data_IF_020685354191
#
_entry.id   IF_020685354191
#
_cell.length_a   1.000
_cell.length_b   1.000
_cell.length_c   1.000
_cell.angle_alpha   90.00
_cell.angle_beta   90.00
_cell.angle_gamma   90.00
#
_symmetry.space_group_name_H-M   'P 1'
#
loop_
_entity.id
_entity.type
_entity.pdbx_description
1 polymer ?
#
# COMPACT_ATOMS: atom_id res chain seq x y z
N UNK A 1 19.84 -14.64 10.74
CA UNK A 1 19.61 -13.16 10.97
C UNK A 1 18.48 -13.22 10.82
N UNK A 2 17.40 -13.03 11.30
CA UNK A 2 16.03 -12.47 11.74
C UNK A 2 15.63 -12.13 10.14
N UNK A 3 14.67 -12.43 9.00
CA UNK A 3 14.10 -11.25 8.38
C UNK A 3 13.16 -10.58 8.29
N UNK A 4 12.83 -9.35 7.78
CA UNK A 4 11.89 -8.58 8.50
C UNK A 4 10.39 -8.78 7.26
N UNK A 5 9.56 -9.32 7.70
CA UNK A 5 8.01 -9.55 7.07
C UNK A 5 7.05 -8.18 7.46
N UNK A 6 6.99 -7.08 6.42
CA UNK A 6 5.84 -6.49 6.22
C UNK A 6 4.74 -6.83 5.81
N UNK A 7 3.75 -7.25 6.49
CA UNK A 7 2.51 -7.48 5.46
C UNK A 7 1.63 -5.78 5.57
N UNK A 8 1.47 -5.67 4.23
CA UNK A 8 0.74 -4.65 4.63
C UNK A 8 -0.53 -4.33 4.20
N UNK A 9 -1.52 -3.87 4.35
CA UNK A 9 -3.13 -4.02 4.02
C UNK A 9 -3.09 -2.55 3.59
N UNK A 10 -3.54 -2.85 2.06
CA UNK A 10 -3.59 -1.71 1.26
C UNK A 10 -5.36 -1.06 1.05
N UNK A 11 -5.54 -0.03 0.79
CA UNK A 11 -7.11 0.93 0.93
C UNK A 11 -7.51 1.68 1.65
N UNK A 12 -6.38 1.35 3.04
CA UNK A 12 -7.06 2.07 4.77
C UNK A 12 -7.63 3.35 4.18
N UNK A 13 -9.03 3.55 5.26
CA UNK A 13 -9.61 4.61 4.92
C UNK A 13 -10.64 4.68 3.27
N UNK A 14 -10.85 3.69 2.70
CA UNK A 14 -11.65 3.15 1.79
C UNK A 14 -13.24 3.49 1.98
N UNK A 15 -13.47 2.64 3.35
CA UNK A 15 -14.57 2.40 3.99
C UNK A 15 -14.35 2.22 5.07
N UNK A 16 -15.91 2.08 5.77
CA UNK A 16 -15.76 1.33 7.27
C UNK A 16 -15.28 -0.23 7.39
N UNK A 17 -16.44 -0.82 6.26
CA UNK A 17 -15.93 -2.10 5.92
C UNK A 17 -14.36 -2.63 6.25
N UNK A 18 -13.49 -1.96 4.77
CA UNK A 18 -12.26 -1.70 4.79
C UNK A 18 -10.79 -1.86 6.02
N UNK A 19 -11.65 -0.72 6.73
CA UNK A 19 -11.11 -0.15 7.53
C UNK A 19 -10.98 -1.17 9.28
N UNK A 20 -12.11 -1.61 9.32
CA UNK A 20 -12.49 -2.82 10.38
C UNK A 20 -11.95 -4.02 10.00
N UNK A 21 -12.14 -4.75 8.48
CA UNK A 21 -10.89 -5.82 8.39
C UNK A 21 -9.51 -5.65 8.43
N UNK A 22 -9.22 -4.46 7.83
CA UNK A 22 -7.36 -4.16 8.55
C UNK A 22 -7.70 -4.09 9.64
N UNK A 23 -8.20 -3.54 11.05
CA UNK A 23 -7.62 -3.66 12.32
C UNK A 23 -7.91 -4.91 12.99
N UNK A 24 -8.81 -5.74 12.64
CA UNK A 24 -9.16 -7.29 12.64
C UNK A 24 -7.49 -7.99 12.54
N UNK A 25 -7.12 -7.92 10.87
CA UNK A 25 -5.84 -8.54 10.85
C UNK A 25 -4.86 -8.20 11.65
N UNK A 26 -4.78 -6.84 11.78
CA UNK A 26 -3.76 -6.09 12.60
C UNK A 26 -3.95 -6.71 14.39
N UNK A 27 -5.00 -6.83 14.48
CA UNK A 27 -5.10 -7.47 15.90
C UNK A 27 -4.94 -8.42 16.18
N UNK A 28 -5.57 -9.66 15.26
CA UNK A 28 -6.14 -11.01 15.42
C UNK A 28 -4.85 -11.59 14.40
N UNK A 29 -4.39 -11.15 13.86
CA UNK A 29 -3.76 -11.72 12.70
C UNK A 29 -1.78 -11.60 12.33
N UNK A 30 -1.50 -11.36 11.41
CA UNK A 30 -0.21 -10.95 10.87
C UNK A 30 0.23 -9.83 10.49
N UNK A 31 -0.85 -8.80 9.75
CA UNK A 31 -1.23 -7.46 9.08
C UNK A 31 -0.18 -6.61 10.52
N UNK A 32 1.09 -5.74 9.99
CA UNK A 32 1.80 -4.87 10.64
C UNK A 32 2.33 -3.46 10.41
N UNK A 33 1.44 -3.46 8.64
CA UNK A 33 1.29 -1.92 8.40
C UNK A 33 0.14 -1.89 7.35
N UNK A 34 -0.13 -0.39 7.02
CA UNK A 34 -1.48 -0.52 6.07
C UNK A 34 -0.98 1.29 5.47
N UNK A 35 -1.60 1.46 3.92
CA UNK A 35 -1.57 2.44 3.76
C UNK A 35 -3.26 3.03 3.11
N UNK A 36 -2.96 4.78 3.65
CA UNK A 36 -4.32 5.19 3.24
C UNK A 36 -4.26 6.08 2.59
N UNK A 37 -5.68 5.62 1.78
CA UNK A 37 -6.32 6.59 0.86
C UNK A 37 -6.80 7.79 1.23
N UNK A 38 -6.11 8.79 1.07
CA UNK A 38 -6.51 10.41 2.27
C UNK A 38 -7.97 11.00 1.24
N UNK A 39 -8.33 10.75 0.03
CA UNK A 39 -9.43 11.06 -0.53
C UNK A 39 -10.71 9.74 -0.21
N UNK A 40 -9.99 9.09 0.33
CA UNK A 40 -11.22 7.85 0.91
C UNK A 40 -12.69 8.32 2.00
N UNK A 41 -13.60 7.86 1.68
CA UNK A 41 -15.03 8.44 2.24
C UNK A 41 -14.55 8.20 3.46
N UNK A 42 -13.70 7.24 3.90
CA UNK A 42 -13.60 6.80 5.29
C UNK A 42 -12.48 7.11 6.29
N UNK A 43 -11.79 8.04 5.61
CA UNK A 43 -10.20 8.50 5.88
C UNK A 43 -9.85 8.87 7.15
N UNK A 44 -11.36 9.80 7.85
CA UNK A 44 -11.89 10.20 9.33
C UNK A 44 -11.60 8.69 10.01
N UNK A 45 -12.38 8.06 9.91
CA UNK A 45 -12.92 6.89 10.41
C UNK A 45 -11.11 5.83 10.85
N UNK A 46 -10.55 5.58 9.85
CA UNK A 46 -9.34 5.53 9.68
C UNK A 46 -8.03 6.09 10.77
N UNK A 47 -8.20 7.58 10.41
CA UNK A 47 -7.17 8.36 11.62
C UNK A 47 -7.76 7.78 12.91
N UNK A 48 -9.55 7.91 13.39
CA UNK A 48 -9.46 7.76 14.52
C UNK A 48 -9.44 6.09 15.15
N UNK A 49 -9.12 4.93 14.43
CA UNK A 49 -8.68 3.59 14.28
C UNK A 49 -7.39 3.98 14.35
N UNK A 50 -6.35 4.81 13.90
CA UNK A 50 -5.01 4.71 14.06
C UNK A 50 -4.40 5.42 15.50
N UNK A 51 -5.76 6.10 15.94
CA UNK A 51 -5.05 6.53 17.27
C UNK A 51 -5.42 5.78 18.22
N UNK A 52 -6.17 4.79 18.20
CA UNK A 52 -6.14 3.28 19.24
C UNK A 52 -5.10 2.77 19.09
N UNK A 53 -4.40 2.67 17.65
CA UNK A 53 -3.51 1.44 17.60
C UNK A 53 -2.36 2.14 17.51
N UNK A 54 -1.61 2.71 18.07
CA UNK A 54 -0.26 3.65 17.54
C UNK A 54 0.62 3.02 16.87
N UNK A 55 1.28 1.29 17.33
CA UNK A 55 2.44 0.63 16.67
C UNK A 55 1.73 -0.20 15.34
N UNK A 56 0.46 0.13 14.97
CA UNK A 56 0.69 -0.08 14.23
C UNK A 56 0.86 1.17 12.68
N UNK A 57 1.99 0.53 11.99
CA UNK A 57 2.50 1.30 10.34
C UNK A 57 1.50 1.35 9.76
N UNK A 58 1.29 3.77 9.50
CA UNK A 58 0.53 3.86 8.83
C UNK A 58 1.47 4.23 7.56
N UNK A 59 0.93 4.24 6.37
CA UNK A 59 1.58 5.13 5.28
C UNK A 59 0.55 5.49 4.07
N UNK A 60 0.68 6.72 3.18
CA UNK A 60 0.18 6.89 2.62
C UNK A 60 -0.15 6.52 1.14
N UNK A 61 -1.17 5.75 0.78
CA UNK A 61 -1.75 5.24 0.23
C UNK A 61 -2.02 5.92 -1.84
N UNK A 62 -1.11 6.67 -2.28
CA UNK A 62 -1.38 7.64 -3.22
C UNK A 62 -2.50 7.51 -4.59
N UNK A 63 -3.09 8.22 -4.72
CA UNK A 63 -4.06 7.79 -5.51
C UNK A 63 -4.61 8.90 -6.79
N UNK A 64 -4.42 7.95 -7.76
CA UNK A 64 -4.83 8.99 -8.67
C UNK A 64 -5.99 8.10 -10.06
N UNK A 65 -6.66 7.21 -9.33
CA UNK A 65 -7.62 6.31 -9.91
C UNK A 65 -8.82 6.39 -9.40
N UNK A 66 -9.14 6.56 -7.95
CA UNK A 66 -10.39 6.71 -7.79
C UNK A 66 -10.85 8.04 -6.58
N UNK A 67 -12.37 8.35 -7.26
CA UNK A 67 -12.50 9.34 -6.31
C UNK A 67 -12.05 10.62 -6.87
N UNK A 68 -12.37 11.89 -6.11
CA UNK A 68 -11.95 13.08 -6.12
C UNK A 68 -10.48 13.01 -6.24
N UNK A 69 -9.51 14.05 -6.48
CA UNK A 69 -8.06 14.34 -5.84
C UNK A 69 -8.35 15.23 -4.82
N UNK A 70 -7.24 15.69 -3.79
CA UNK A 70 -7.33 16.40 -3.24
C UNK A 70 -7.09 18.00 -3.84
N UNK A 71 -6.33 18.38 -4.80
CA UNK A 71 -6.13 19.48 -5.16
C UNK A 71 -6.67 19.41 -6.88
N UNK A 72 -6.70 20.69 -7.85
CA UNK A 72 -7.50 20.73 -8.97
C UNK A 72 -6.54 19.74 -10.41
N UNK A 73 -7.09 18.95 -10.73
CA UNK A 73 -6.38 18.03 -11.40
C UNK A 73 -7.27 18.09 -12.87
N UNK A 74 -7.03 19.36 -13.76
CA UNK A 74 -7.70 19.40 -14.91
C UNK A 74 -7.19 18.17 -15.85
N UNK A 75 -6.22 18.17 -16.18
CA UNK A 75 -5.40 17.26 -17.03
C UNK A 75 -5.62 15.51 -16.66
N UNK A 76 -5.94 15.50 -15.33
CA UNK A 76 -5.66 13.95 -15.47
C UNK A 76 -7.78 13.89 -14.87
N UNK A 77 -8.75 14.87 -14.87
CA UNK A 77 -9.81 14.41 -14.16
C UNK A 77 -10.61 14.35 -15.10
N UNK A 78 -11.91 13.19 -15.07
CA UNK A 78 -12.96 13.64 -15.90
C UNK A 78 -14.05 13.86 -15.19
N UNK A 79 -15.26 14.55 -15.33
CA UNK A 79 -16.22 15.07 -14.87
C UNK A 79 -15.62 15.36 -13.01
N UNK A 80 -14.37 15.60 -13.06
CA UNK A 80 -14.08 16.16 -11.62
C UNK A 80 -13.68 14.89 -11.09
N UNK A 81 -13.30 13.54 -11.32
CA UNK A 81 -12.86 12.46 -10.88
C UNK A 81 -11.86 11.57 -11.23
N UNK A 82 -10.90 10.73 -10.87
CA UNK A 82 -10.02 10.41 -11.37
C UNK A 82 -10.74 9.27 -11.80
N UNK A 83 -9.56 8.55 -12.63
CA UNK A 83 -9.72 7.18 -13.14
C UNK A 83 -9.11 6.13 -13.39
N UNK A 84 -9.49 5.04 -14.17
CA UNK A 84 -8.76 3.82 -15.39
C UNK A 84 -7.99 4.63 -16.00
N UNK A 85 -8.68 5.47 -17.16
CA UNK A 85 -7.87 6.05 -18.20
C UNK A 85 -6.24 6.31 -18.34
N UNK A 86 -5.88 6.92 -16.76
CA UNK A 86 -4.74 6.98 -16.76
C UNK A 86 -3.46 6.00 -17.32
N UNK A 87 -3.98 4.78 -16.87
CA UNK A 87 -2.83 3.73 -18.03
C UNK A 87 -3.38 4.24 -19.38
N UNK A 88 -3.95 4.56 -20.29
CA UNK A 88 -3.98 5.15 -21.50
C UNK A 88 -2.93 6.11 -21.75
N UNK A 89 -3.65 6.91 -20.81
CA UNK A 89 -2.49 8.23 -20.71
C UNK A 89 -0.79 8.06 -20.49
N UNK A 90 -0.81 6.89 -19.71
CA UNK A 90 0.60 6.71 -19.68
C UNK A 90 1.45 5.99 -20.80
N UNK A 91 0.64 4.94 -21.53
CA UNK A 91 0.96 4.69 -22.88
C UNK A 91 0.94 5.47 -24.03
N UNK A 92 0.08 6.63 -23.92
CA UNK A 92 0.52 7.56 -25.11
C UNK A 92 1.28 8.65 -24.63
N UNK A 93 1.85 8.53 -23.16
CA UNK A 93 3.21 9.55 -23.15
C UNK A 93 2.26 10.58 -22.44
N UNK A 94 1.11 11.48 -22.02
CA UNK A 94 0.27 12.39 -21.94
C UNK A 94 -0.31 12.29 -20.71
N UNK A 95 0.49 11.80 -19.23
CA UNK A 95 0.42 12.28 -17.93
C UNK A 95 0.82 14.03 -17.94
N UNK A 96 -0.25 14.21 -17.10
CA UNK A 96 0.21 15.93 -16.54
C UNK A 96 0.98 15.55 -15.55
N UNK A 97 2.37 15.73 -15.86
CA UNK A 97 3.36 15.56 -14.81
C UNK A 97 3.23 16.49 -13.68
N UNK A 98 3.34 17.57 -13.70
CA UNK A 98 3.22 18.75 -12.86
C UNK A 98 2.16 18.96 -11.92
N UNK A 99 0.30 18.61 -12.48
CA UNK A 99 -0.55 18.28 -11.79
C UNK A 99 -0.56 16.76 -11.12
N UNK A 100 0.26 15.66 -11.25
CA UNK A 100 0.71 14.81 -10.32
C UNK A 100 1.47 15.08 -8.90
N UNK A 101 2.57 15.58 -9.60
CA UNK A 101 3.46 15.77 -8.53
C UNK A 101 2.99 16.76 -7.21
N UNK A 102 2.06 17.84 -8.06
CA UNK A 102 1.39 18.84 -7.00
C UNK A 102 0.38 18.11 -6.72
N UNK A 103 -0.54 17.19 -6.93
CA UNK A 103 -1.31 16.31 -6.05
C UNK A 103 -0.49 15.06 -4.94
N UNK A 104 0.82 14.71 -5.32
CA UNK A 104 1.52 14.31 -4.31
C UNK A 104 1.61 15.05 -3.33
N UNK A 105 2.01 16.43 -3.26
CA UNK A 105 2.14 17.09 -2.18
C UNK A 105 0.85 17.59 -1.62
N UNK A 106 -0.06 17.73 -1.91
CA UNK A 106 -1.63 17.89 -0.85
C UNK A 106 -2.37 16.72 -0.82
N UNK A 107 -1.47 15.25 -1.20
CA UNK A 107 -2.27 13.97 -0.78
C UNK A 107 -1.56 13.77 0.49
N UNK A 108 -0.20 13.94 0.49
CA UNK A 108 0.45 14.02 1.43
C UNK A 108 0.63 15.15 3.08
N UNK A 109 -0.04 16.39 2.76
CA UNK A 109 -0.13 17.46 3.85
C UNK A 109 -1.65 17.01 4.37
N UNK A 110 -2.46 16.62 3.74
CA UNK A 110 -3.78 15.59 3.60
C UNK A 110 -3.63 14.90 4.51
N UNK A 111 -2.44 13.67 4.38
CA UNK A 111 -2.20 12.56 5.12
C UNK A 111 -1.68 13.15 6.70
N UNK A 112 -1.16 14.38 6.56
CA UNK A 112 -0.72 15.03 7.88
C UNK A 112 -1.59 15.64 9.07
N UNK A 113 -2.07 16.23 8.00
CA UNK A 113 -3.59 17.02 8.69
C UNK A 113 -4.94 15.95 9.68
N UNK A 114 -5.17 14.87 9.04
CA UNK A 114 -5.53 13.70 9.23
C UNK A 114 -5.59 12.91 10.52
N UNK A 115 -3.75 12.57 10.05
CA UNK A 115 -3.53 11.35 11.35
C UNK A 115 -2.59 12.17 12.16
N UNK A 116 -2.47 13.67 11.79
CA UNK A 116 -1.68 14.31 12.80
C UNK A 116 -0.11 14.03 13.13
N UNK A 117 0.25 13.43 11.98
CA UNK A 117 1.78 12.71 12.30
C UNK A 117 1.76 12.28 10.39
N UNK A 118 3.47 12.12 10.36
CA UNK A 118 3.75 11.70 9.06
C UNK A 118 3.60 10.56 8.09
N UNK A 119 3.38 10.35 6.90
CA UNK A 119 3.20 8.70 6.66
C UNK A 119 4.74 7.92 6.82
N UNK A 120 4.49 6.03 7.51
CA UNK A 120 5.25 5.51 7.05
C UNK A 120 6.76 5.30 6.03
N UNK A 121 5.80 5.34 5.35
CA UNK A 121 5.91 5.14 3.70
C UNK A 121 5.13 5.28 2.77
N UNK A 122 5.63 5.38 1.43
CA UNK A 122 4.79 5.35 0.30
C UNK A 122 4.46 4.08 -0.23
N UNK A 123 3.17 4.54 -1.12
CA UNK A 123 2.90 3.34 -1.99
C UNK A 123 1.58 4.01 -2.81
N UNK A 124 1.05 3.05 -3.62
CA UNK A 124 -0.02 3.79 -4.71
C UNK A 124 -1.18 2.88 -4.70
N UNK A 125 -2.68 3.06 -4.39
CA UNK A 125 -3.43 2.87 -5.58
C UNK A 125 -3.41 2.25 -6.69
N UNK A 126 -3.92 0.92 -6.99
CA UNK A 126 -3.17 0.14 -8.22
C UNK A 126 -2.40 0.35 -8.93
N UNK A 127 -0.54 0.58 -8.19
CA UNK A 127 0.72 0.66 -8.24
C UNK A 127 0.73 1.59 -9.30
N UNK A 128 -0.13 3.35 -9.55
CA UNK A 128 0.59 4.00 -10.40
C UNK A 128 1.76 4.74 -10.09
N UNK A 129 1.91 4.53 -8.91
CA UNK A 129 3.41 4.88 -8.86
C UNK A 129 4.45 4.50 -9.67
N UNK A 130 4.23 3.44 -10.24
CA UNK A 130 5.27 2.24 -10.72
C UNK A 130 5.21 2.54 -12.46
N UNK A 131 4.58 3.50 -12.68
CA UNK A 131 4.81 4.19 -14.13
C UNK A 131 5.91 4.68 -14.18
N UNK A 132 6.57 4.60 -15.46
CA UNK A 132 8.17 5.40 -15.43
C UNK A 132 8.13 6.63 -15.44
N UNK A 133 7.09 7.43 -15.99
CA UNK A 133 6.77 9.04 -16.11
C UNK A 133 6.56 9.29 -14.09
N UNK A 134 5.87 8.33 -13.55
CA UNK A 134 5.43 9.05 -12.18
C UNK A 134 6.48 8.68 -11.23
N UNK A 135 6.94 6.90 -11.23
CA UNK A 135 8.29 6.43 -10.13
C UNK A 135 9.34 7.72 -9.67
N UNK A 136 9.62 8.73 -10.99
CA UNK A 136 11.34 9.71 -10.57
C UNK A 136 10.02 10.52 -9.36
N UNK A 137 9.02 11.01 -9.66
CA UNK A 137 8.64 11.81 -8.45
C UNK A 137 8.44 11.48 -7.49
N UNK A 138 7.44 10.33 -7.46
CA UNK A 138 6.96 9.78 -6.10
C UNK A 138 8.63 9.54 -5.38
N UNK A 139 9.59 8.64 -5.90
CA UNK A 139 10.89 8.21 -5.10
C UNK A 139 11.54 9.54 -4.72
N UNK A 140 11.81 10.23 -5.47
CA UNK A 140 12.38 11.62 -5.05
C UNK A 140 11.52 12.41 -3.97
N UNK A 141 10.19 12.48 -4.04
CA UNK A 141 9.41 12.90 -3.11
C UNK A 141 9.82 11.92 -1.75
N UNK A 142 9.55 10.77 -1.48
CA UNK A 142 9.97 9.93 -0.37
C UNK A 142 11.27 9.87 0.22
N UNK A 143 12.30 10.18 -0.82
CA UNK A 143 13.91 10.40 -0.15
C UNK A 143 13.35 11.77 0.76
N UNK A 144 13.53 12.68 -0.23
CA UNK A 144 13.33 13.96 0.82
C UNK A 144 12.84 14.15 1.95
N UNK A 145 11.57 13.42 1.94
CA UNK A 145 11.00 13.01 3.37
C UNK A 145 11.45 12.18 4.28
N UNK A 146 12.44 11.22 3.65
CA UNK A 146 13.16 10.17 4.68
C UNK A 146 11.96 9.38 5.01
N UNK A 147 11.22 8.94 3.92
CA UNK A 147 9.77 7.84 3.78
C UNK A 147 10.52 6.85 3.29
N UNK A 148 10.13 5.37 3.74
CA UNK A 148 9.91 4.70 2.38
C UNK A 148 9.21 4.07 1.65
N UNK A 149 9.70 3.48 0.17
CA UNK A 149 8.59 3.77 -0.52
C UNK A 149 8.64 2.54 -1.26
N UNK A 150 7.03 1.92 -1.37
CA UNK A 150 7.07 0.14 -1.85
C UNK A 150 7.45 0.37 -3.56
N UNK A 151 8.24 -0.84 -3.95
CA UNK A 151 8.88 -0.97 -4.96
C UNK A 151 8.06 -2.33 -5.61
N UNK A 152 7.60 -2.37 -6.39
CA UNK A 152 6.48 -3.59 -6.73
C UNK A 152 7.62 -4.50 -8.10
N UNK A 153 8.17 -3.80 -8.92
CA UNK A 153 9.42 -4.16 -9.95
C UNK A 153 10.43 -3.74 -9.88
N UNK A 154 11.66 -4.51 -10.41
CA UNK A 154 12.83 -4.06 -10.48
C UNK A 154 13.04 -3.32 -11.87
N UNK A 155 12.18 -2.98 -12.62
CA UNK A 155 12.35 -2.47 -13.89
C UNK A 155 12.68 -1.19 -13.97
N UNK A 156 11.78 -0.64 -12.91
CA UNK A 156 12.22 1.23 -12.34
C UNK A 156 13.37 1.24 -11.94
N UNK A 157 14.14 0.41 -11.44
CA UNK A 157 15.54 0.38 -10.78
C UNK A 157 16.54 1.08 -11.53
N UNK A 158 16.21 0.70 -12.81
CA UNK A 158 17.48 0.93 -14.06
C UNK A 158 17.39 2.68 -14.67
N UNK A 159 16.52 3.61 -13.53
CA UNK A 159 16.32 4.94 -14.12
C UNK A 159 17.37 5.52 -13.09
N UNK A 160 18.51 6.00 -14.01
CA UNK A 160 19.71 6.54 -13.63
C UNK A 160 19.82 7.65 -12.70
N UNK A 161 18.92 7.74 -12.64
CA UNK A 161 18.58 9.46 -11.81
C UNK A 161 17.86 8.96 -10.19
N UNK A 162 17.93 7.92 -9.77
CA UNK A 162 17.09 7.38 -8.29
C UNK A 162 17.95 7.99 -7.18
N UNK A 163 17.51 8.59 -6.06
CA UNK A 163 18.05 8.76 -5.25
C UNK A 163 18.90 7.62 -4.30
N UNK A 164 20.02 7.88 -3.99
CA UNK A 164 21.07 6.88 -2.87
C UNK A 164 20.13 6.64 -1.82
N UNK A 165 19.56 7.80 -1.07
CA UNK A 165 18.63 7.61 0.00
C UNK A 165 17.46 6.76 0.06
N UNK A 166 17.04 5.89 -1.29
CA UNK A 166 16.00 6.11 -1.07
C UNK A 166 15.58 4.73 -0.23
N UNK A 167 14.76 4.75 0.64
CA UNK A 167 14.48 3.52 1.42
C UNK A 167 12.98 2.47 0.63
N UNK A 168 13.74 1.46 0.76
CA UNK A 168 13.03 0.08 0.12
C UNK A 168 13.29 -1.00 0.61
N UNK A 169 11.74 -2.14 1.12
CA UNK A 169 12.29 -3.04 1.35
C UNK A 169 13.17 -4.04 -0.25
N UNK A 170 14.00 -5.03 0.44
CA UNK A 170 14.61 -6.19 -0.50
C UNK A 170 13.71 -6.72 -1.45
N UNK A 171 12.43 -7.32 -0.63
CA UNK A 171 11.79 -7.93 -1.64
C UNK A 171 10.06 -7.23 -1.54
N UNK A 172 9.27 -7.45 -2.46
CA UNK A 172 7.88 -7.46 -2.48
C UNK A 172 6.91 -8.68 -3.64
N UNK A 173 6.23 -8.49 -2.71
CA UNK A 173 5.37 -9.89 -3.60
C UNK A 173 4.01 -9.06 -3.42
N UNK A 174 3.10 -9.36 -4.68
CA UNK A 174 1.65 -9.21 -4.99
C UNK A 174 1.04 -10.75 -5.49
N UNK A 175 1.50 -11.79 -4.85
CA UNK A 175 1.12 -12.76 -5.29
C UNK A 175 -0.15 -13.23 -3.98
N UNK A 176 -0.26 -12.88 -3.18
CA UNK A 176 -1.51 -13.11 -2.39
C UNK A 176 -2.75 -12.19 -2.73
N UNK A 177 -2.92 -12.70 -3.80
CA UNK A 177 -4.01 -11.64 -4.45
C UNK A 177 -5.05 -12.96 -5.79
N UNK A 178 -5.91 -12.40 -5.74
CA UNK A 178 -6.89 -12.91 -6.86
C UNK A 178 -7.34 -14.37 -6.17
N UNK A 179 -7.19 -15.61 -6.91
CA UNK A 179 -8.11 -16.80 -6.85
C UNK A 179 -6.91 -17.89 -5.84
N UNK A 180 -5.78 -17.22 -5.51
CA UNK A 180 -5.11 -18.22 -4.68
C UNK A 180 -4.81 -17.55 -3.43
N UNK A 181 -5.60 -17.01 -2.72
CA UNK A 181 -5.75 -17.01 -1.30
C UNK A 181 -5.54 -17.70 -0.46
N UNK A 182 -4.32 -18.84 0.06
CA UNK A 182 -4.01 -19.42 1.17
C UNK A 182 -3.33 -19.33 1.74
N UNK A 183 -3.25 -20.11 2.90
CA UNK A 183 -1.72 -20.45 3.73
C UNK A 183 -0.75 -20.53 2.83
N UNK A 184 -0.68 -21.49 2.20
CA UNK A 184 -0.09 -22.68 1.28
C UNK A 184 0.72 -21.20 0.31
N UNK A 185 0.04 -20.57 -0.63
CA UNK A 185 0.20 -18.99 -1.16
C UNK A 185 1.09 -18.54 -0.57
N UNK A 186 1.12 -18.10 0.52
CA UNK A 186 1.48 -17.27 1.71
C UNK A 186 2.36 -17.94 2.06
N UNK A 187 2.68 -19.42 2.50
CA UNK A 187 4.09 -19.25 2.84
C UNK A 187 5.06 -19.72 1.71
N UNK A 188 4.59 -20.06 0.25
CA UNK A 188 5.32 -20.16 -0.67
C UNK A 188 6.20 -18.72 -1.07
N UNK A 189 5.87 -18.14 -0.79
CA UNK A 189 6.04 -16.24 -1.21
C UNK A 189 6.98 -16.31 -0.25
N UNK A 190 7.24 -16.41 1.07
CA UNK A 190 7.93 -16.21 2.50
C UNK A 190 9.50 -17.36 2.09
N UNK A 191 9.09 -18.63 1.61
CA UNK A 191 10.15 -19.52 1.03
C UNK A 191 10.81 -18.97 -0.07
N UNK A 192 10.32 -18.61 -1.21
CA UNK A 192 10.89 -17.84 -2.37
C UNK A 192 11.76 -16.51 -1.92
N UNK A 193 11.54 -15.75 -1.09
CA UNK A 193 12.37 -14.75 -0.28
C UNK A 193 13.32 -14.99 0.13
N UNK A 194 13.14 -16.07 0.79
CA UNK A 194 14.48 -16.59 1.64
C UNK A 194 15.25 -17.10 0.96
N UNK A 195 14.55 -17.92 0.19
CA UNK A 195 15.40 -18.38 -1.21
C UNK A 195 16.52 -17.22 -1.86
N UNK A 196 15.74 -16.09 -2.26
CA UNK A 196 16.67 -15.00 -3.00
C UNK A 196 17.09 -14.46 -1.72
N UNK A 197 17.43 -14.44 -0.34
CA UNK A 197 18.44 -13.82 0.23
C UNK A 197 17.91 -12.65 1.16
N UNK A 198 16.61 -12.19 0.87
CA UNK A 198 15.97 -11.21 1.02
C UNK A 198 16.15 -11.10 2.80
N UNK A 199 16.84 -9.81 3.23
CA UNK A 199 16.48 -9.48 4.60
C UNK A 199 15.20 -9.06 5.00
N UNK A 200 14.39 -8.06 4.28
CA UNK A 200 13.03 -7.70 4.34
C UNK A 200 12.46 -8.16 3.40
N UNK A 201 10.83 -8.18 3.50
CA UNK A 201 9.81 -8.93 2.70
C UNK A 201 8.70 -8.03 3.29
N UNK A 202 7.87 -7.33 1.37
CA UNK A 202 6.85 -6.80 2.19
C UNK A 202 5.52 -7.73 1.05
N UNK A 203 4.61 -8.22 1.93
CA UNK A 203 3.43 -8.94 1.43
C UNK A 203 2.36 -7.97 1.03
N UNK A 204 1.70 -7.58 0.16
CA UNK A 204 0.62 -6.48 -0.02
C UNK A 204 -0.72 -7.65 -0.28
N UNK A 205 -1.53 -7.22 0.54
CA UNK A 205 -2.68 -7.54 1.10
C UNK A 205 -4.02 -6.66 1.37
N UNK A 206 -5.60 -7.10 0.97
CA UNK A 206 -6.72 -6.44 1.17
C UNK A 206 -7.86 -7.00 2.45
N UNK A 207 -7.30 -7.34 3.24
CA UNK A 207 -8.28 -7.91 4.33
C UNK A 207 -9.29 -7.09 4.87
N UNK A 208 -10.79 -7.19 4.50
CA UNK A 208 -12.36 -6.52 4.77
C UNK A 208 -12.84 -7.66 5.07
N UNK A 209 -14.16 -6.62 5.99
CA UNK A 209 -15.65 -7.26 5.96
C UNK A 209 -16.31 -6.20 5.01
N UNK A 210 -17.08 -6.81 4.28
CA UNK A 210 -18.13 -6.23 3.25
C UNK A 210 -19.39 -5.10 4.19
N UNK A 211 -18.93 -4.49 3.16
CA UNK A 211 -20.15 -2.99 3.60
C UNK A 211 -20.36 -2.63 1.81
N UNK A 212 -21.28 -1.45 1.55
CA UNK A 212 -21.67 -1.10 0.43
C UNK A 212 -20.79 -0.94 -0.49
N UNK A 213 -19.55 0.11 -0.10
CA UNK A 213 -18.97 0.61 -0.91
C UNK A 213 -17.76 -0.66 -1.35
N UNK A 214 -17.34 -1.43 -0.65
CA UNK A 214 -16.77 -2.77 -0.97
C UNK A 214 -17.24 -3.96 -1.45
N UNK A 215 -18.40 -3.64 -1.66
CA UNK A 215 -19.49 -4.56 -2.67
C UNK A 215 -19.62 -4.01 -3.78
N UNK A 216 -19.05 -3.18 -4.28
CA UNK A 216 -18.83 -2.02 -5.50
C UNK A 216 -17.60 -2.50 -6.15
N UNK A 217 -16.88 -3.00 -5.48
CA UNK A 217 -15.05 -3.49 -5.94
C UNK A 217 -15.63 -4.78 -6.36
N UNK A 218 -14.55 -4.60 -7.80
CA UNK A 218 -14.74 -6.30 -8.30
C UNK A 218 -14.00 -6.82 -7.73
N UNK A 219 -12.84 -6.58 -6.32
CA UNK A 219 -12.42 -7.19 -5.64
C UNK A 219 -13.11 -7.03 -4.27
N UNK A 220 -14.32 -7.80 -3.91
CA UNK A 220 -15.09 -7.77 -2.89
C UNK A 220 -14.75 -9.05 -1.89
N UNK A 221 -15.39 -10.10 -2.43
CA UNK A 221 -15.60 -11.00 -1.76
C UNK A 221 -14.25 -11.91 -1.44
N UNK A 222 -12.84 -11.61 -1.84
CA UNK A 222 -11.44 -12.12 -2.25
C UNK A 222 -11.34 -11.59 -0.55
N UNK A 223 -11.26 -10.35 -0.27
CA UNK A 223 -10.99 -9.20 0.38
C UNK A 223 -11.65 -10.31 2.18
N UNK A 224 -12.69 -11.03 2.23
CA UNK A 224 -12.87 -12.12 3.21
C UNK A 224 -12.04 -13.08 3.39
N UNK A 225 -11.76 -14.04 2.64
CA UNK A 225 -10.75 -15.09 2.38
C UNK A 225 -9.46 -14.08 2.81
N UNK A 226 -8.73 -13.20 2.28
CA UNK A 226 -7.46 -12.36 3.15
C UNK A 226 -7.71 -12.74 4.66
N UNK A 227 -8.56 -11.79 5.05
CA UNK A 227 -9.25 -11.66 6.45
C UNK A 227 -9.00 -12.56 7.09
N UNK A 228 -9.32 -13.92 6.85
CA UNK A 228 -9.63 -15.70 7.27
C UNK A 228 -7.73 -16.02 7.49
N UNK A 229 -7.34 -16.11 6.09
CA UNK A 229 -6.08 -16.28 6.16
C UNK A 229 -5.33 -15.90 7.12
N UNK A 230 -5.29 -14.33 6.79
CA UNK A 230 -4.72 -13.68 7.49
C UNK A 230 -4.32 -13.63 9.32
N UNK A 231 -5.63 -13.53 9.64
CA UNK A 231 -6.23 -13.76 11.38
C UNK A 231 -5.77 -15.11 11.74
N UNK A 232 -5.55 -16.66 10.54
CA UNK A 232 -5.20 -17.66 11.14
C UNK A 232 -3.98 -17.69 12.14
N UNK A 233 -4.67 -18.52 13.09
CA UNK A 233 -3.01 -19.00 13.94
C UNK A 233 -2.33 -20.01 13.43
N UNK A 234 -2.63 -21.07 12.16
CA UNK A 234 -1.75 -21.51 12.17
C UNK A 234 -0.67 -20.95 11.00
N UNK A 235 -0.93 -20.11 10.04
CA UNK A 235 0.08 -18.82 9.58
C UNK A 235 0.87 -18.40 10.58
N UNK A 236 0.53 -17.67 11.35
CA UNK A 236 1.41 -17.07 12.46
C UNK A 236 2.59 -17.81 12.60
N UNK A 237 2.12 -19.35 13.56
CA UNK A 237 3.34 -20.12 13.79
C UNK A 237 4.05 -20.33 12.35
N UNK A 238 3.54 -20.59 11.51
CA UNK A 238 4.37 -20.79 9.91
C UNK A 238 5.47 -19.73 9.56
N UNK A 239 5.04 -18.38 10.15
CA UNK A 239 5.98 -17.54 9.95
C UNK A 239 7.25 -17.14 10.63
N UNK A 240 7.03 -17.71 11.81
CA UNK A 240 7.31 -17.62 13.17
C UNK A 240 9.09 -18.89 12.55
N UNK A 241 8.70 -20.09 12.52
CA UNK A 241 8.90 -20.98 12.15
C UNK A 241 10.09 -20.92 11.04
N UNK A 242 9.47 -20.00 10.02
CA UNK A 242 10.57 -19.46 8.52
C UNK A 242 11.86 -18.43 9.41
N UNK A 243 11.77 -18.02 10.37
CA UNK A 243 12.68 -17.03 10.90
C UNK A 243 12.62 -15.53 9.72
N UNK A 244 10.93 -15.10 10.33
CA UNK A 244 10.73 -14.33 9.52
C UNK A 244 10.24 -13.61 10.94
N UNK A 245 10.93 -12.56 11.43
CA UNK A 245 10.17 -11.28 12.58
C UNK A 245 8.70 -10.22 12.02
N UNK A 246 7.53 -10.06 12.26
CA UNK A 246 6.89 -9.31 12.02
C UNK A 246 7.80 -7.65 11.94
N UNK A 247 7.04 -6.80 11.25
CA UNK A 247 8.04 -5.60 11.13
C UNK A 247 6.98 -4.48 10.33
N UNK A 248 7.46 -3.37 9.95
CA UNK A 248 6.86 -1.90 9.34
C UNK A 248 7.82 -1.42 8.75
N UNK A 249 7.14 -0.66 7.62
CA UNK A 249 8.14 0.26 6.76
C UNK A 249 9.18 1.11 7.89
N UNK A 250 8.82 1.49 9.09
CA UNK A 250 10.28 1.88 10.31
C UNK A 250 11.42 1.35 10.30
N UNK A 251 11.47 -0.37 10.13
CA UNK A 251 12.16 -0.92 10.39
C UNK A 251 13.06 -1.47 8.99
N UNK A 252 12.75 -0.28 8.02
CA UNK A 252 13.15 -0.32 6.57
C UNK A 252 14.35 0.82 6.23
#
# INVERSE_FOLDING_TARGET
>A
MERVLIVNADDFGLSKGQNYGIVEAYRNGVVTSTTALVNGEAIDHAAQLSRELPALGVGMHFVLTLGKPVSEMPGLTRDGLLGKWIWQMAEEDTLPLDEIAHELACQYQRFIDVFGREPTHLDSHHHVHMFPQIFPIVAHFAAQRGIALRIDRQTVLNADDLPSDLRSTQGFSSEFYGEEITEACFLRILDASAHRGEASLEVMCHPAFVDNIIRQSAYCYPRLTELEVLTSASLKAAIAERGYRPGSFLDI
#
